data_IF_965115792372
#
_entry.id   IF_965115792372
#
_cell.length_a   1.000
_cell.length_b   1.000
_cell.length_c   1.000
_cell.angle_alpha   90.00
_cell.angle_beta   90.00
_cell.angle_gamma   90.00
#
_symmetry.space_group_name_H-M   'P 1'
#
loop_
_entity.id
_entity.type
_entity.pdbx_description
1 polymer ?
#
# COMPACT_ATOMS: atom_id res chain seq x y z
N UNK A 1 -13.40 8.26 17.18
CA UNK A 1 -14.39 7.83 16.28
C UNK A 1 -14.09 6.55 15.38
N UNK A 2 -11.98 6.86 15.37
CA UNK A 2 -11.81 5.79 14.51
C UNK A 2 -11.60 4.89 14.91
N UNK A 3 -11.46 3.99 16.23
CA UNK A 3 -10.86 3.03 17.45
C UNK A 3 -12.22 2.16 17.23
N UNK A 4 -13.34 2.90 17.23
CA UNK A 4 -14.37 1.97 17.71
C UNK A 4 -14.67 1.13 16.33
N UNK A 5 -14.79 1.64 15.59
CA UNK A 5 -14.84 1.00 13.83
C UNK A 5 -14.06 0.11 13.73
N UNK A 6 -12.31 0.24 13.74
CA UNK A 6 -11.71 -0.59 13.49
C UNK A 6 -11.95 -2.17 14.65
N UNK A 7 -12.49 -1.60 16.05
CA UNK A 7 -13.02 -2.90 17.08
C UNK A 7 -13.98 -4.08 16.31
N UNK A 8 -15.13 -3.26 15.71
CA UNK A 8 -16.26 -3.88 15.36
C UNK A 8 -15.85 -4.40 14.14
N UNK A 9 -14.89 -3.75 13.26
CA UNK A 9 -14.47 -4.58 11.82
C UNK A 9 -13.49 -5.75 12.47
N UNK A 10 -12.40 -5.96 13.53
CA UNK A 10 -11.84 -7.16 13.81
C UNK A 10 -12.91 -8.16 14.08
N UNK A 11 -14.00 -7.82 15.16
CA UNK A 11 -14.98 -9.07 16.14
C UNK A 11 -15.58 -9.54 14.83
N UNK A 12 -15.55 -8.73 13.44
CA UNK A 12 -16.34 -9.40 12.38
C UNK A 12 -15.02 -10.36 11.97
N UNK A 13 -14.22 -10.30 11.36
CA UNK A 13 -13.20 -10.73 10.70
C UNK A 13 -12.97 -12.01 11.75
N UNK A 14 -13.15 -11.69 13.15
CA UNK A 14 -12.87 -12.96 13.63
C UNK A 14 -14.06 -13.99 13.91
N UNK A 15 -14.98 -13.29 13.59
CA UNK A 15 -16.45 -14.48 13.78
C UNK A 15 -16.49 -14.85 12.54
N UNK A 16 -16.37 -14.13 11.04
CA UNK A 16 -16.19 -14.71 9.68
C UNK A 16 -14.88 -16.17 9.59
N UNK A 17 -14.25 -16.03 10.23
CA UNK A 17 -13.07 -16.75 10.27
C UNK A 17 -13.40 -18.36 11.17
N UNK A 18 -13.85 -18.28 12.38
CA UNK A 18 -14.53 -19.04 13.20
C UNK A 18 -15.50 -19.85 12.03
N UNK A 19 -16.40 -19.46 11.14
CA UNK A 19 -17.04 -19.97 10.27
C UNK A 19 -16.66 -21.20 9.54
N UNK A 20 -15.37 -20.98 9.25
CA UNK A 20 -14.77 -21.66 8.01
C UNK A 20 -13.58 -22.51 8.82
N UNK A 21 -13.47 -22.37 10.14
CA UNK A 21 -12.33 -23.50 10.56
C UNK A 21 -11.09 -23.31 9.88
N UNK A 22 -10.26 -21.77 9.72
CA UNK A 22 -9.32 -21.35 9.61
C UNK A 22 -8.40 -20.95 10.52
N UNK A 23 -7.36 -21.24 10.72
CA UNK A 23 -6.15 -20.56 11.78
C UNK A 23 -6.44 -19.10 11.48
N UNK A 24 -6.59 -17.68 12.22
CA UNK A 24 -6.49 -16.98 12.36
C UNK A 24 -5.44 -16.31 13.33
N UNK A 25 -4.37 -15.47 12.53
CA UNK A 25 -3.14 -14.94 13.29
C UNK A 25 -3.36 -13.67 13.14
N UNK A 26 -2.93 -12.89 14.12
CA UNK A 26 -3.58 -11.33 14.57
C UNK A 26 -2.33 -10.57 14.84
N UNK A 27 -1.27 -9.77 14.23
CA UNK A 27 -0.47 -9.10 14.47
C UNK A 27 -0.37 -8.02 14.83
N UNK A 28 -0.65 -7.13 16.06
CA UNK A 28 -0.41 -5.89 15.76
C UNK A 28 0.78 -5.20 15.61
N UNK A 29 0.89 -3.73 14.67
CA UNK A 29 2.01 -3.02 14.61
C UNK A 29 1.83 -1.67 14.95
N UNK A 30 3.07 -1.60 15.86
CA UNK A 30 3.11 -0.48 16.47
C UNK A 30 4.02 1.03 16.06
N UNK A 31 5.31 0.50 15.02
CA UNK A 31 5.68 1.18 14.34
C UNK A 31 5.85 0.97 13.28
N UNK A 32 6.67 2.41 12.24
CA UNK A 32 7.01 2.10 11.50
C UNK A 32 8.07 0.57 10.45
N UNK A 33 7.48 0.02 10.00
CA UNK A 33 8.80 -1.05 9.13
C UNK A 33 8.16 -2.59 9.52
N UNK A 34 7.55 -2.39 11.22
CA UNK A 34 7.26 -3.81 11.96
C UNK A 34 6.01 -4.70 10.65
N UNK A 35 5.31 -4.19 9.92
CA UNK A 35 4.41 -5.03 8.97
C UNK A 35 5.32 -5.82 8.12
N UNK A 36 6.22 -4.96 7.23
CA UNK A 36 7.11 -5.52 6.58
C UNK A 36 7.45 -6.96 7.12
N UNK A 37 8.91 -6.89 8.81
CA UNK A 37 8.83 -8.36 9.07
C UNK A 37 7.73 -9.03 9.41
N UNK A 38 6.66 -8.68 9.80
CA UNK A 38 6.01 -9.49 10.19
C UNK A 38 5.35 -10.74 8.48
N UNK A 39 5.29 -9.96 7.42
CA UNK A 39 4.89 -10.44 6.41
C UNK A 39 6.35 -11.55 5.85
N UNK A 40 7.26 -10.78 5.91
CA UNK A 40 8.56 -11.83 5.29
C UNK A 40 8.36 -13.40 6.59
N UNK A 41 8.06 -12.89 7.42
CA UNK A 41 8.30 -14.18 8.71
C UNK A 41 7.43 -14.88 8.29
N UNK A 42 5.49 -14.47 8.08
CA UNK A 42 4.74 -15.65 7.60
C UNK A 42 4.92 -15.96 5.94
N UNK A 43 5.46 -15.27 5.80
CA UNK A 43 5.90 -15.68 3.67
C UNK A 43 6.69 -16.36 4.03
N UNK A 44 7.74 -16.59 4.33
CA UNK A 44 8.84 -17.55 4.38
C UNK A 44 8.50 -18.96 5.35
N UNK A 45 7.33 -18.62 6.32
CA UNK A 45 7.05 -20.13 7.03
C UNK A 45 6.13 -20.77 6.21
N UNK A 46 5.06 -20.11 5.66
CA UNK A 46 3.97 -20.42 5.04
C UNK A 46 3.75 -20.58 3.63
N UNK A 47 4.69 -19.60 2.52
CA UNK A 47 4.51 -19.55 1.51
C UNK A 47 2.87 -19.27 0.90
N UNK A 48 2.69 -19.85 -0.12
CA UNK A 48 1.38 -20.16 -0.67
C UNK A 48 0.14 -20.77 -0.12
N UNK A 49 0.95 -21.05 1.39
CA UNK A 49 -0.29 -21.90 2.08
C UNK A 49 -1.11 -21.01 3.17
N UNK A 50 -0.82 -19.49 3.53
CA UNK A 50 -1.15 -18.36 4.19
C UNK A 50 -1.37 -17.09 3.51
N UNK A 51 -2.84 -16.56 3.33
CA UNK A 51 -2.70 -15.47 3.20
C UNK A 51 -2.45 -13.85 4.09
N UNK A 52 -1.81 -13.04 3.53
CA UNK A 52 -1.62 -12.02 4.93
C UNK A 52 -2.85 -10.50 4.08
N UNK A 53 -3.20 -10.56 4.82
CA UNK A 53 -4.38 -9.63 5.14
C UNK A 53 -4.58 -8.42 5.55
N UNK A 54 -3.74 -7.37 4.73
CA UNK A 54 -3.45 -5.92 5.15
C UNK A 54 -4.89 -5.50 5.95
N UNK A 55 -4.42 -4.84 7.21
CA UNK A 55 -5.87 -4.18 7.89
C UNK A 55 -5.51 -2.48 8.12
N UNK A 56 -5.07 -1.66 7.22
CA UNK A 56 -4.37 -1.02 7.18
C UNK A 56 -4.76 0.84 5.98
N UNK A 57 -3.80 1.52 5.87
CA UNK A 57 -4.23 2.09 4.94
C UNK A 57 -2.94 1.99 3.63
N UNK A 58 -2.54 2.93 2.82
CA UNK A 58 -1.70 2.88 1.91
C UNK A 58 -0.52 2.40 2.23
N UNK A 59 0.40 2.95 3.42
CA UNK A 59 1.48 2.93 3.99
C UNK A 59 1.52 1.22 4.84
N UNK A 60 0.71 0.84 4.92
CA UNK A 60 0.50 -0.38 5.69
C UNK A 60 0.60 -1.57 4.38
N UNK A 61 -0.04 -1.14 3.69
CA UNK A 61 -0.17 -1.77 1.91
C UNK A 61 0.99 -1.69 1.47
N UNK A 62 1.77 -0.90 1.85
CA UNK A 62 3.36 -0.64 1.10
C UNK A 62 4.42 -1.28 1.96
N UNK A 63 4.67 -1.51 2.89
CA UNK A 63 5.12 -2.44 3.95
C UNK A 63 5.09 -3.78 3.52
N UNK A 64 3.93 -4.29 3.83
CA UNK A 64 3.86 -5.61 3.79
C UNK A 64 4.14 -6.17 2.11
N UNK A 65 3.45 -5.12 1.05
CA UNK A 65 4.21 -5.55 -0.20
C UNK A 65 5.60 -5.62 -0.54
N UNK A 66 6.29 -4.51 0.62
CA UNK A 66 7.91 -4.66 0.47
C UNK A 66 8.23 -6.61 1.22
N UNK A 67 7.79 -6.68 2.19
CA UNK A 67 8.20 -7.74 2.73
C UNK A 67 7.42 -9.22 1.80
N UNK A 68 6.84 -9.05 1.07
CA UNK A 68 6.05 -9.96 0.16
C UNK A 68 6.36 -10.20 -0.99
N UNK A 69 7.28 -9.44 -1.93
CA UNK A 69 8.47 -8.88 -2.93
C UNK A 69 9.16 -10.47 -3.25
N UNK A 70 8.86 -10.78 -4.66
CA UNK A 70 9.08 -12.01 -4.89
C UNK A 70 8.64 -13.28 -4.15
N UNK A 71 7.37 -13.15 -3.73
CA UNK A 71 7.10 -14.52 -2.84
C UNK A 71 5.84 -14.73 -3.36
N UNK A 72 5.20 -15.93 -3.44
CA UNK A 72 4.00 -16.50 -3.75
C UNK A 72 2.63 -16.13 -2.95
N UNK A 73 2.79 -15.31 -1.90
CA UNK A 73 2.20 -14.99 -0.23
C UNK A 73 0.92 -14.61 -0.89
N UNK A 74 -0.42 -14.54 -0.91
CA UNK A 74 -1.01 -14.12 -1.23
C UNK A 74 -1.19 -12.74 -0.44
N UNK A 75 -1.79 -11.59 -0.90
CA UNK A 75 -2.34 -10.34 -0.38
C UNK A 75 -3.86 -9.78 0.37
N UNK A 76 -4.67 -10.17 0.53
CA UNK A 76 -5.86 -9.08 0.94
C UNK A 76 -5.74 -8.10 1.48
N UNK A 77 -6.60 -7.19 1.33
CA UNK A 77 -6.39 -5.80 1.58
C UNK A 77 -8.06 -5.41 2.11
N UNK A 78 -7.88 -5.43 3.42
CA UNK A 78 -8.74 -4.59 4.02
C UNK A 78 -8.57 -2.93 4.16
N UNK A 79 -8.99 -2.20 3.64
CA UNK A 79 -8.78 -0.63 3.58
C UNK A 79 -9.58 0.15 4.65
N UNK A 80 -8.43 0.37 5.74
CA UNK A 80 -9.15 1.23 6.83
C UNK A 80 -8.50 2.30 7.17
N UNK A 81 -7.70 2.65 6.01
CA UNK A 81 -6.61 4.23 6.00
C UNK A 81 -7.59 4.75 5.34
N UNK A 82 -6.96 6.27 5.13
CA UNK A 82 -7.73 7.17 5.11
C UNK A 82 -7.83 7.84 3.47
N UNK A 83 -6.63 7.59 2.93
CA UNK A 83 -6.72 7.55 1.07
C UNK A 83 -6.73 6.04 0.40
N UNK A 84 -6.35 4.82 0.90
CA UNK A 84 -6.62 3.40 0.15
C UNK A 84 -6.45 3.31 -0.81
N UNK A 85 -5.49 4.64 -1.69
CA UNK A 85 -5.59 4.84 -3.30
C UNK A 85 -5.64 3.44 -4.17
N UNK A 86 -4.96 2.62 -3.44
CA UNK A 86 -4.14 1.06 -4.11
C UNK A 86 -5.69 0.37 -4.25
N UNK A 87 -6.00 -0.12 -2.83
CA UNK A 87 -7.65 -0.71 -2.89
C UNK A 87 -8.63 -0.63 -3.63
N UNK A 88 -8.74 0.89 -3.41
CA UNK A 88 -9.85 1.42 -5.06
C UNK A 88 -9.48 0.98 -6.15
N UNK A 89 -7.97 1.11 -6.75
CA UNK A 89 -7.69 0.60 -7.80
C UNK A 89 -7.64 -1.13 -8.37
N UNK A 90 -7.33 -1.55 -7.15
CA UNK A 90 -7.79 -3.01 -7.37
C UNK A 90 -9.20 -3.69 -7.11
N UNK A 91 -10.16 -2.74 -6.15
CA UNK A 91 -11.53 -3.25 -6.14
C UNK A 91 -12.26 -2.60 -7.60
N UNK A 92 -11.63 -1.55 -8.21
CA UNK A 92 -12.52 -1.19 -9.24
C UNK A 92 -13.60 -0.20 -8.70
N UNK A 93 -13.25 0.67 -7.57
CA UNK A 93 -14.27 1.33 -6.47
C UNK A 93 -14.01 2.30 -5.99
N UNK A 94 -14.48 3.43 -6.17
CA UNK A 94 -14.13 4.81 -5.35
C UNK A 94 -14.54 4.44 -3.69
N UNK A 95 -15.69 3.37 -3.30
CA UNK A 95 -16.25 3.56 -2.22
C UNK A 95 -16.59 1.80 -1.92
N UNK A 96 -15.05 2.02 -1.10
CA UNK A 96 -15.04 -0.29 -0.65
C UNK A 96 -16.23 -0.17 0.16
N UNK A 97 -16.70 -1.12 0.27
CA UNK A 97 -17.59 -1.80 1.53
C UNK A 97 -16.88 -2.58 2.45
N UNK A 98 -16.43 -2.53 3.08
CA UNK A 98 -15.08 -3.25 3.84
C UNK A 98 -15.77 -5.13 4.50
N UNK A 99 -17.31 -4.56 4.39
CA UNK A 99 -17.92 -6.30 5.13
C UNK A 99 -18.11 -6.83 4.43
N UNK A 100 -17.94 -6.30 2.64
CA UNK A 100 -18.77 -6.66 1.58
C UNK A 100 -16.88 -8.22 1.18
N UNK A 101 -15.95 -7.06 1.07
CA UNK A 101 -14.84 -7.99 1.09
C UNK A 101 -14.33 -9.03 2.36
N UNK A 102 -14.92 -8.37 3.71
CA UNK A 102 -14.87 -9.62 4.68
C UNK A 102 -16.10 -10.94 4.55
N UNK A 103 -16.69 -10.34 3.82
CA UNK A 103 -17.62 -11.53 3.57
C UNK A 103 -17.51 -12.61 2.19
N UNK A 104 -16.90 -11.87 1.33
CA UNK A 104 -16.53 -12.36 -0.18
C UNK A 104 -15.37 -13.45 0.45
N UNK A 105 -14.52 -12.72 1.06
CA UNK A 105 -13.36 -13.60 2.14
C UNK A 105 -13.49 -15.08 2.31
N UNK A 106 -15.02 -14.98 3.75
CA UNK A 106 -14.83 -15.44 4.47
C UNK A 106 -15.92 -16.65 3.60
N UNK A 107 -16.72 -16.23 2.52
CA UNK A 107 -17.48 -17.33 1.65
C UNK A 107 -16.76 -17.82 1.22
N UNK A 108 -15.26 -17.81 0.29
CA UNK A 108 -14.58 -18.15 -0.19
C UNK A 108 -13.34 -19.28 -0.05
N UNK A 109 -13.03 -18.77 1.17
CA UNK A 109 -12.14 -19.73 2.34
C UNK A 109 -12.58 -20.70 2.32
N UNK A 110 -12.07 -21.83 1.89
CA UNK A 110 -12.14 -23.09 2.27
C UNK A 110 -12.92 -24.05 1.07
N UNK A 111 -13.31 -23.21 0.40
CA UNK A 111 -14.14 -23.86 -0.80
C UNK A 111 -14.03 -23.50 -2.24
N UNK A 112 -13.20 -22.60 -2.60
CA UNK A 112 -12.58 -22.16 -3.93
C UNK A 112 -11.34 -21.57 -4.08
N UNK A 113 -10.70 -21.92 -4.92
CA UNK A 113 -9.62 -20.69 -5.13
C UNK A 113 -9.77 -19.95 -5.31
N UNK A 114 -8.60 -19.03 -4.45
CA UNK A 114 -9.29 -17.15 -5.10
C UNK A 114 -8.27 -17.31 -5.88
N UNK A 115 -9.29 -16.53 -6.96
CA UNK A 115 -8.58 -15.49 -7.90
C UNK A 115 -7.24 -14.54 -7.31
N UNK A 116 -6.43 -15.38 -7.11
CA UNK A 116 -4.61 -14.55 -7.10
C UNK A 116 -4.59 -13.61 -8.04
N UNK A 117 -4.23 -12.98 -8.24
CA UNK A 117 -3.57 -12.29 -9.58
C UNK A 117 -2.06 -11.54 -8.94
N UNK A 118 -1.20 -12.18 -10.12
CA UNK A 118 0.48 -11.42 -9.79
C UNK A 118 0.31 -9.59 -9.50
N UNK A 119 0.99 -9.38 -9.27
CA UNK A 119 0.84 -7.79 -9.33
C UNK A 119 2.51 -7.09 -9.56
N UNK A 120 2.48 -6.38 -10.27
CA UNK A 120 4.01 -6.02 -10.62
C UNK A 120 4.41 -4.91 -10.07
N UNK A 121 5.69 -4.38 -9.10
CA UNK A 121 6.39 -3.81 -7.95
C UNK A 121 7.65 -2.93 -8.69
N UNK A 122 7.12 -1.58 -8.53
CA UNK A 122 8.52 -0.83 -9.28
C UNK A 122 9.65 -1.02 -7.91
N UNK A 123 10.88 -1.42 -8.52
CA UNK A 123 11.84 -1.36 -7.79
C UNK A 123 12.44 -0.05 -7.59
N UNK A 124 13.01 0.24 -6.61
CA UNK A 124 13.69 1.52 -5.96
C UNK A 124 14.66 1.64 -5.22
N UNK A 125 16.16 1.30 -5.91
CA UNK A 125 16.98 1.16 -4.94
C UNK A 125 17.21 0.14 -4.05
N UNK A 126 16.22 -1.03 -4.35
CA UNK A 126 15.84 -1.90 -3.29
C UNK A 126 14.76 -1.66 -2.57
N UNK A 127 14.23 -0.57 -2.50
CA UNK A 127 12.64 -0.22 -1.96
C UNK A 127 11.51 -0.75 -3.05
N UNK A 128 10.50 -1.20 -2.71
CA UNK A 128 9.50 -1.72 -3.91
C UNK A 128 8.17 -1.12 -3.45
N UNK A 129 7.70 -0.23 -4.80
CA UNK A 129 7.08 0.69 -5.04
C UNK A 129 5.35 0.01 -5.54
N UNK A 130 4.54 -0.24 -4.64
CA UNK A 130 2.97 -0.76 -5.04
C UNK A 130 2.02 -0.03 -6.24
N UNK A 131 2.36 1.30 -6.22
CA UNK A 131 1.23 2.48 -6.41
C UNK A 131 1.89 3.46 -7.12
N UNK A 132 2.32 4.34 -6.64
CA UNK A 132 3.05 5.88 -7.41
C UNK A 132 3.86 6.06 -6.41
N UNK A 133 5.19 6.08 -7.35
CA UNK A 133 6.35 6.84 -7.08
C UNK A 133 6.07 7.99 -7.46
N UNK A 134 6.88 9.20 -7.19
CA UNK A 134 6.75 10.63 -6.96
C UNK A 134 8.46 11.58 -6.21
N UNK A 135 8.18 12.17 -7.51
CA UNK A 135 9.19 13.14 -6.87
C UNK A 135 8.97 14.39 -6.83
N UNK A 136 9.71 15.76 -6.68
CA UNK A 136 9.83 16.76 -6.63
C UNK A 136 8.49 17.71 -5.90
N UNK A 137 7.78 18.31 -6.28
CA UNK A 137 6.53 18.85 -5.91
C UNK A 137 5.88 17.70 -5.13
N UNK A 138 5.06 16.67 -5.54
CA UNK A 138 4.93 15.80 -4.71
C UNK A 138 5.16 15.78 -3.43
N UNK A 139 6.51 15.28 -3.46
CA UNK A 139 7.20 14.68 -2.25
C UNK A 139 7.10 15.94 -0.93
N UNK A 140 7.42 17.06 -1.77
CA UNK A 140 7.26 18.25 -0.68
C UNK A 140 6.24 18.93 0.01
N UNK A 141 5.11 18.86 -1.03
CA UNK A 141 3.57 18.75 -0.47
C UNK A 141 3.14 17.92 0.00
N UNK A 142 3.43 16.91 -0.28
CA UNK A 142 3.52 15.39 1.08
C UNK A 142 4.07 15.83 2.66
N UNK A 143 5.46 16.28 2.26
CA UNK A 143 6.34 16.64 3.71
C UNK A 143 5.81 17.95 4.00
N UNK A 144 5.18 18.70 3.93
CA UNK A 144 4.61 20.01 4.35
C UNK A 144 3.38 19.51 5.10
N UNK A 145 2.84 18.57 3.87
CA UNK A 145 0.95 18.13 4.42
C UNK A 145 1.53 17.35 5.89
N UNK A 146 2.53 16.46 5.85
CA UNK A 146 2.92 15.36 6.96
C UNK A 146 3.11 16.56 8.46
N UNK A 147 3.70 17.72 8.14
CA UNK A 147 4.17 18.64 8.91
C UNK A 147 2.88 19.39 9.50
N UNK A 148 2.26 19.95 8.63
CA UNK A 148 0.91 20.58 9.23
C UNK A 148 -0.26 19.94 10.07
N UNK A 149 -0.57 18.62 9.08
CA UNK A 149 -0.86 17.77 10.03
C UNK A 149 -0.67 17.05 11.16
N UNK A 150 0.17 16.53 11.49
CA UNK A 150 1.42 16.56 12.87
C UNK A 150 1.22 17.68 14.20
N UNK A 151 1.21 19.29 13.60
CA UNK A 151 1.02 19.92 14.57
C UNK A 151 -0.83 19.97 14.88
N UNK A 152 -1.51 19.79 13.89
CA UNK A 152 -2.82 20.40 13.88
C UNK A 152 -4.02 18.96 13.28
N UNK A 153 -3.90 18.31 13.88
CA UNK A 153 -4.58 17.01 13.41
C UNK A 153 -5.92 17.09 13.27
N UNK A 154 -6.56 17.75 13.79
CA UNK A 154 -8.46 18.17 13.60
C UNK A 154 -8.10 18.48 12.01
N UNK A 155 -7.25 19.25 10.97
CA UNK A 155 -7.70 19.26 9.98
C UNK A 155 -7.28 18.38 8.91
N UNK A 156 -6.88 16.92 9.26
CA UNK A 156 -6.66 15.73 8.44
C UNK A 156 -6.25 16.27 7.24
N UNK A 157 -6.83 15.63 5.88
CA UNK A 157 -6.91 16.21 4.58
C UNK A 157 -6.41 17.08 4.15
N UNK A 158 -7.14 18.31 4.62
CA UNK A 158 -6.89 19.74 4.14
C UNK A 158 -5.25 20.19 4.49
N UNK A 159 -4.68 19.34 4.95
CA UNK A 159 -3.03 19.98 5.47
C UNK A 159 -2.61 19.61 3.83
N UNK A 160 -3.06 19.18 3.41
CA UNK A 160 -2.45 18.59 2.03
C UNK A 160 -2.49 19.55 0.81
N UNK A 161 -4.19 20.45 0.59
CA UNK A 161 -4.55 21.50 0.31
C UNK A 161 -3.51 22.75 0.46
N UNK A 162 -3.39 22.64 1.76
CA UNK A 162 -2.87 23.87 2.62
C UNK A 162 -1.50 23.96 1.85
N UNK A 163 -0.88 22.77 1.81
CA UNK A 163 0.28 22.47 1.45
C UNK A 163 1.30 22.94 0.05
N UNK A 164 0.23 23.18 -0.62
CA UNK A 164 0.03 23.33 -2.40
C UNK A 164 0.63 24.48 -2.45
N UNK A 165 0.23 25.43 -1.62
CA UNK A 165 0.08 26.94 -1.90
C UNK A 165 1.54 27.63 -1.66
N UNK A 166 2.13 27.19 -0.11
CA UNK A 166 3.72 27.63 -0.52
C UNK A 166 4.50 26.80 -1.14
N UNK A 167 4.28 25.57 -1.70
CA UNK A 167 5.18 24.87 -2.81
C UNK A 167 5.39 25.37 -4.24
N UNK A 168 4.11 26.16 -4.21
CA UNK A 168 3.49 26.27 -5.77
C UNK A 168 4.43 28.29 -5.69
N UNK A 169 4.34 29.05 -4.66
CA UNK A 169 5.15 30.23 -4.71
C UNK A 169 6.28 30.25 -4.02
N UNK A 170 7.40 28.68 -4.45
CA UNK A 170 8.85 28.92 -4.31
C UNK A 170 9.41 28.05 -5.64
N UNK A 171 9.85 28.98 -6.13
CA UNK A 171 10.32 28.22 -7.70
C UNK A 171 11.35 27.22 -7.24
N UNK A 172 11.73 26.30 -7.99
CA UNK A 172 11.79 24.94 -7.61
C UNK A 172 12.67 24.29 -9.21
N UNK A 173 13.85 24.04 -8.77
CA UNK A 173 14.73 23.24 -9.55
C UNK A 173 14.64 21.82 -8.98
N UNK A 174 14.47 21.32 -10.03
CA UNK A 174 14.52 19.49 -9.87
C UNK A 174 15.69 18.96 -10.50
N UNK A 175 16.36 18.68 -10.65
CA UNK A 175 17.61 17.43 -11.41
C UNK A 175 17.18 15.86 -11.11
N UNK A 176 17.21 15.40 -12.29
CA UNK A 176 16.61 14.15 -12.38
C UNK A 176 17.41 13.05 -13.38
N UNK A 177 17.94 12.49 -12.77
CA UNK A 177 18.61 11.19 -13.63
C UNK A 177 17.78 10.28 -13.30
N UNK A 178 17.25 9.43 -14.69
CA UNK A 178 16.94 8.27 -14.44
C UNK A 178 17.59 7.17 -15.77
N UNK A 179 17.92 6.20 -14.89
CA UNK A 179 18.29 5.25 -15.39
C UNK A 179 17.83 3.86 -15.38
N UNK A 180 16.64 3.45 -16.63
CA UNK A 180 15.87 2.07 -16.21
C UNK A 180 16.55 0.74 -17.01
N UNK A 181 16.56 0.21 -16.59
CA UNK A 181 16.62 -1.44 -17.13
C UNK A 181 15.58 -2.07 -18.31
N UNK A 182 15.67 -2.42 -18.82
CA UNK A 182 14.16 -2.59 -19.78
C UNK A 182 14.58 -3.67 -20.80
N UNK A 183 13.31 -4.06 -20.32
CA UNK A 183 13.24 -6.02 -21.30
C UNK A 183 12.82 -5.33 -22.54
N UNK A 184 13.43 -5.90 -24.14
CA UNK A 184 12.34 -5.27 -25.29
C UNK A 184 11.14 -5.93 -25.33
N UNK A 185 10.60 -5.90 -26.29
CA UNK A 185 9.29 -6.87 -27.06
C UNK A 185 9.70 -8.15 -27.52
N UNK A 186 11.51 -8.78 -27.52
CA UNK A 186 11.90 -9.56 -28.03
C UNK A 186 12.65 -10.29 -26.66
N UNK A 187 12.82 -9.74 -25.48
CA UNK A 187 12.73 -10.29 -23.80
C UNK A 187 14.42 -10.06 -24.13
N UNK A 188 14.72 -9.22 -25.00
CA UNK A 188 16.44 -8.59 -24.35
C UNK A 188 16.57 -7.59 -23.68
N UNK A 189 17.81 -7.54 -22.62
CA UNK A 189 17.64 -6.19 -21.55
C UNK A 189 18.16 -5.50 -22.27
N UNK A 190 18.15 -4.25 -22.23
CA UNK A 190 18.20 -2.63 -22.71
C UNK A 190 18.25 -1.71 -21.42
N UNK A 191 19.31 -0.77 -21.55
CA UNK A 191 18.88 0.11 -20.54
C UNK A 191 18.45 1.52 -21.22
N UNK A 192 17.71 1.72 -21.01
CA UNK A 192 17.05 3.30 -21.28
C UNK A 192 17.42 4.37 -20.67
N UNK A 193 18.20 5.41 -20.99
CA UNK A 193 18.53 6.69 -19.91
C UNK A 193 17.50 8.45 -20.76
N UNK A 194 17.08 8.07 -19.38
CA UNK A 194 16.79 9.92 -19.43
C UNK A 194 17.47 10.88 -19.70
N UNK A 195 17.32 11.51 -20.58
CA UNK A 195 18.56 12.56 -20.45
C UNK A 195 18.22 13.19 -18.84
N UNK A 196 19.12 13.94 -18.53
CA UNK A 196 19.03 14.63 -17.20
C UNK A 196 17.91 15.91 -17.91
N UNK A 197 17.13 15.97 -17.02
CA UNK A 197 16.50 17.39 -17.06
C UNK A 197 15.96 18.25 -15.90
N UNK A 198 16.36 19.43 -16.17
CA UNK A 198 15.97 20.60 -15.45
C UNK A 198 14.65 20.97 -15.52
N UNK A 199 13.67 20.88 -14.75
CA UNK A 199 12.19 21.78 -14.75
C UNK A 199 12.36 22.70 -13.35
N UNK A 200 12.25 23.62 -13.90
CA UNK A 200 11.27 24.91 -12.91
C UNK A 200 9.97 24.71 -13.05
N UNK A 201 9.70 24.70 -11.42
CA UNK A 201 7.60 25.29 -11.92
C UNK A 201 7.78 26.64 -10.96
#
# INVERSE_FOLDING_TARGET
AGNDNKAKIFSRIKSTFRLIDDEMIVEPTHAQGEAKLIAEKYAAQYGSDCVIVSCGGDGTVHEIANGLANTDTPLLLLPLGTGNDFAKKVYGTKKINVENVIKAFGFYSGKIKYDVKPIDLIDYNGEKCINVMSYGLDTKVETIGRQIAGKIPSIGHKAYDIAVVPVLCRSMTCHINIDLDCIDEDGKPYKYIVAPCDYTL
#
